data_IF_964372071293
#
_entry.id   IF_964372071293
#
_cell.length_a   1.000
_cell.length_b   1.000
_cell.length_c   1.000
_cell.angle_alpha   90.00
_cell.angle_beta   90.00
_cell.angle_gamma   90.00
#
_symmetry.space_group_name_H-M   'P 1'
#
loop_
_entity.id
_entity.type
_entity.pdbx_description
1 polymer ?
#
# COMPACT_ATOMS: atom_id res chain seq x y z
N UNK A 1 -44.79 40.35 76.88
CA UNK A 1 -44.67 41.07 75.70
C UNK A 1 -43.62 40.84 75.91
N UNK A 2 -43.40 40.00 75.12
CA UNK A 2 -41.74 39.45 74.76
C UNK A 2 -41.28 39.62 73.03
N UNK A 3 -40.24 40.57 73.61
CA UNK A 3 -39.50 40.56 71.81
C UNK A 3 -38.59 39.70 70.86
N UNK A 4 -39.03 38.98 69.84
CA UNK A 4 -37.98 38.27 69.77
C UNK A 4 -36.81 39.15 68.81
N UNK A 5 -35.89 39.08 69.05
CA UNK A 5 -34.32 39.42 67.94
C UNK A 5 -34.68 38.45 66.91
N UNK A 6 -34.61 38.76 65.65
CA UNK A 6 -34.15 37.78 64.77
C UNK A 6 -32.15 38.43 64.62
N UNK A 7 -31.88 37.41 64.33
CA UNK A 7 -30.21 37.07 63.82
C UNK A 7 -30.37 37.31 62.36
N UNK A 8 -29.88 37.71 62.08
CA UNK A 8 -29.07 37.77 60.26
C UNK A 8 -27.99 37.56 59.89
N UNK A 9 -27.95 36.02 60.01
CA UNK A 9 -26.40 35.51 59.26
C UNK A 9 -26.02 35.98 57.88
N UNK A 10 -24.77 36.49 57.71
CA UNK A 10 -23.70 36.75 56.01
C UNK A 10 -23.81 35.27 55.59
N UNK A 11 -24.42 35.08 54.92
CA UNK A 11 -24.01 34.42 53.78
C UNK A 11 -22.73 34.68 52.78
N UNK A 12 -21.90 33.93 53.19
CA UNK A 12 -20.13 33.52 52.79
C UNK A 12 -20.43 33.31 50.77
N UNK A 13 -20.61 33.94 50.35
CA UNK A 13 -20.22 33.42 48.89
C UNK A 13 -18.71 32.96 48.68
N UNK A 14 -18.71 31.45 48.70
CA UNK A 14 -17.27 30.97 48.23
C UNK A 14 -17.04 30.96 46.57
N UNK A 15 -16.32 32.24 45.96
CA UNK A 15 -15.81 32.27 44.78
C UNK A 15 -14.72 31.05 44.29
N UNK A 16 -14.87 30.12 43.70
CA UNK A 16 -13.93 28.88 42.95
C UNK A 16 -13.42 29.15 42.28
N UNK A 17 -12.17 30.03 41.81
CA UNK A 17 -11.47 30.27 40.98
C UNK A 17 -11.04 28.71 40.23
N UNK A 18 -11.83 28.65 39.25
CA UNK A 18 -10.87 27.31 38.26
C UNK A 18 -9.75 27.68 37.71
N UNK A 19 -8.63 27.30 38.09
CA UNK A 19 -7.39 27.36 37.43
C UNK A 19 -7.55 26.61 36.07
N UNK A 20 -7.59 27.19 35.22
CA UNK A 20 -7.51 26.36 33.75
C UNK A 20 -6.06 25.57 33.77
N UNK A 21 -5.99 24.41 33.74
CA UNK A 21 -4.60 24.37 33.00
C UNK A 21 -4.42 24.56 31.66
N UNK A 22 -3.22 24.59 31.14
CA UNK A 22 -2.96 24.58 29.61
C UNK A 22 -3.16 23.39 28.92
N UNK A 23 -3.99 23.12 27.89
CA UNK A 23 -4.01 22.25 27.44
C UNK A 23 -2.84 22.05 26.56
N UNK A 24 -1.61 21.44 26.50
CA UNK A 24 -0.15 21.12 25.80
C UNK A 24 -0.95 20.61 24.29
N UNK A 25 -1.26 21.09 23.54
CA UNK A 25 -1.04 20.13 22.39
C UNK A 25 0.17 19.22 22.06
N UNK A 26 -0.14 18.46 22.09
CA UNK A 26 0.92 16.90 21.91
C UNK A 26 1.09 16.96 19.76
N UNK A 27 2.29 17.43 19.58
CA UNK A 27 3.09 17.30 18.48
C UNK A 27 2.52 16.28 18.21
N UNK A 28 2.38 16.47 16.87
CA UNK A 28 2.01 14.87 15.61
C UNK A 28 3.53 14.00 16.06
N UNK A 29 2.83 12.64 16.15
CA UNK A 29 3.89 11.76 16.36
C UNK A 29 4.46 11.67 14.96
N UNK A 30 5.98 11.14 15.00
CA UNK A 30 6.45 11.70 13.81
C UNK A 30 6.43 10.43 13.23
N UNK A 31 6.28 10.34 12.18
CA UNK A 31 6.24 8.78 11.05
C UNK A 31 7.59 8.48 11.03
N UNK A 32 8.04 7.45 11.64
CA UNK A 32 9.60 6.62 11.45
C UNK A 32 9.40 6.15 10.40
N UNK A 33 10.39 5.87 9.19
CA UNK A 33 10.59 5.50 7.86
C UNK A 33 11.24 4.87 8.27
N UNK A 34 11.11 3.67 7.76
CA UNK A 34 11.78 1.91 7.53
C UNK A 34 13.11 2.23 6.14
N UNK A 35 14.01 1.94 7.42
CA UNK A 35 15.55 1.67 6.59
C UNK A 35 15.28 0.58 5.41
N UNK A 36 15.46 1.06 4.17
CA UNK A 36 15.47 -0.01 3.08
C UNK A 36 16.54 0.83 2.41
N UNK A 37 17.17 -0.63 1.32
CA UNK A 37 17.85 0.08 0.15
C UNK A 37 17.30 -0.57 -1.46
N UNK A 38 18.21 -0.06 -2.30
CA UNK A 38 17.88 -0.53 -3.54
C UNK A 38 17.55 -1.89 -3.60
N UNK A 39 18.62 -2.89 -3.06
CA UNK A 39 18.69 -4.47 -3.35
C UNK A 39 17.34 -5.15 -2.83
N UNK A 40 17.11 -4.60 -1.06
CA UNK A 40 15.77 -4.91 -0.73
C UNK A 40 14.36 -4.67 -1.92
N UNK A 41 14.42 -3.34 -2.32
CA UNK A 41 13.28 -2.88 -2.88
C UNK A 41 13.11 -4.06 -4.23
N UNK A 42 14.56 -4.19 -5.06
CA UNK A 42 14.11 -4.98 -5.98
C UNK A 42 13.78 -6.53 -5.70
N UNK A 43 14.33 -7.10 -4.72
CA UNK A 43 14.01 -8.31 -4.20
C UNK A 43 12.43 -8.44 -4.43
N UNK A 44 12.10 -7.22 -4.26
CA UNK A 44 10.36 -7.88 -4.03
C UNK A 44 9.36 -8.02 -5.21
N UNK A 45 10.47 -7.61 -6.56
CA UNK A 45 10.15 -8.13 -7.40
C UNK A 45 10.23 -9.97 -7.93
N UNK A 46 11.00 -10.25 -7.49
CA UNK A 46 11.89 -11.31 -7.27
C UNK A 46 11.04 -12.19 -6.33
N UNK A 47 10.71 -11.87 -4.85
CA UNK A 47 9.55 -12.44 -4.74
C UNK A 47 8.54 -12.68 -5.25
N UNK A 48 7.75 -11.91 -5.67
CA UNK A 48 6.21 -11.66 -6.19
C UNK A 48 6.34 -12.98 -7.74
N UNK A 49 7.87 -12.54 -8.79
CA UNK A 49 7.99 -13.50 -9.50
C UNK A 49 7.95 -15.09 -9.37
N UNK A 50 8.24 -15.55 -8.08
CA UNK A 50 9.12 -16.70 -7.95
C UNK A 50 7.35 -17.64 -6.97
N UNK A 51 6.62 -16.17 -6.68
CA UNK A 51 5.43 -16.93 -6.25
C UNK A 51 4.56 -17.55 -7.77
N UNK A 52 4.42 -16.55 -8.90
CA UNK A 52 4.30 -17.19 -9.79
C UNK A 52 4.37 -18.69 -10.49
N UNK A 53 5.52 -19.23 -9.99
CA UNK A 53 5.70 -20.26 -10.58
C UNK A 53 5.29 -21.38 -9.36
N UNK A 54 4.88 -21.34 -8.37
CA UNK A 54 3.76 -22.06 -7.05
C UNK A 54 2.95 -22.30 -8.01
N UNK A 55 2.34 -21.74 -9.10
CA UNK A 55 0.70 -21.58 -10.02
C UNK A 55 -0.11 -21.70 -8.73
N UNK A 56 0.14 -21.06 -7.81
CA UNK A 56 -0.67 -20.51 -6.53
C UNK A 56 -1.80 -19.41 -6.56
N UNK A 57 -2.56 -18.96 -6.89
CA UNK A 57 -3.07 -17.47 -6.90
C UNK A 57 -2.65 -16.92 -5.36
N UNK A 58 -3.26 -17.85 -4.21
CA UNK A 58 -3.00 -17.11 -2.97
C UNK A 58 -1.87 -16.62 -2.69
N UNK A 59 -0.89 -17.74 -3.04
CA UNK A 59 0.84 -17.07 -2.79
C UNK A 59 1.17 -16.11 -3.60
N UNK A 60 0.62 -15.47 -4.59
CA UNK A 60 0.88 -14.40 -5.16
C UNK A 60 0.09 -13.48 -4.84
N UNK A 61 -1.20 -13.22 -4.71
CA UNK A 61 -2.04 -12.53 -3.58
C UNK A 61 -1.41 -12.04 -2.19
N UNK A 62 -0.50 -12.91 -1.45
CA UNK A 62 -0.26 -12.68 -0.56
C UNK A 62 0.79 -11.53 -0.66
N UNK A 63 1.38 -11.09 -1.70
CA UNK A 63 2.59 -9.76 -2.26
C UNK A 63 1.78 -8.53 -2.11
N UNK A 64 0.69 -8.59 -1.97
CA UNK A 64 -0.10 -7.41 -2.42
C UNK A 64 -0.74 -6.79 -0.71
N UNK A 65 -0.82 -4.78 -0.78
CA UNK A 65 -1.12 -4.89 0.25
C UNK A 65 -3.03 -5.62 0.52
N UNK A 66 -3.61 -5.34 1.40
CA UNK A 66 -4.83 -5.35 1.50
C UNK A 66 -5.93 -4.45 0.62
N UNK A 67 -5.61 -3.32 0.63
CA UNK A 67 -5.99 -2.46 -0.50
C UNK A 67 -5.75 -2.17 -1.99
N UNK A 68 -4.33 -3.19 -1.94
CA UNK A 68 -3.75 -3.09 -3.03
C UNK A 68 -4.16 -2.96 -4.56
N UNK A 69 -4.09 -2.33 -5.51
CA UNK A 69 -4.38 -2.37 -6.83
C UNK A 69 -3.99 -2.32 -7.81
N UNK A 70 -4.22 -3.48 -8.80
CA UNK A 70 -3.75 -4.46 -10.45
C UNK A 70 -4.67 -3.78 -10.80
N UNK A 71 -3.83 -2.94 -11.82
CA UNK A 71 -3.91 -2.67 -13.15
C UNK A 71 -3.10 -3.62 -14.23
N UNK A 72 -4.10 -4.86 -14.64
CA UNK A 72 -3.50 -6.12 -15.66
C UNK A 72 -3.46 -5.41 -17.05
N UNK A 73 -2.43 -5.78 -17.53
CA UNK A 73 -2.26 -6.04 -19.00
C UNK A 73 -3.15 -6.48 -20.15
N UNK A 74 -3.85 -7.38 -19.66
CA UNK A 74 -4.68 -8.25 -20.71
C UNK A 74 -6.11 -8.05 -19.74
N UNK A 75 -6.99 -7.32 -18.88
CA UNK A 75 -7.87 -7.21 -18.55
C UNK A 75 -8.45 -5.45 -18.26
N UNK A 76 -9.60 -5.16 -19.11
CA UNK A 76 -10.05 -3.91 -18.79
C UNK A 76 -10.49 -3.69 -17.43
N UNK A 77 -10.78 -4.45 -16.22
CA UNK A 77 -10.84 -4.59 -15.57
C UNK A 77 -9.79 -3.92 -14.40
N UNK A 78 -9.78 -3.06 -13.74
CA UNK A 78 -9.13 -2.57 -12.30
C UNK A 78 -9.44 -3.97 -11.16
N UNK A 79 -8.71 -4.46 -10.65
CA UNK A 79 -8.33 -5.72 -9.34
C UNK A 79 -8.17 -4.11 -8.10
N UNK A 80 -9.02 -4.07 -7.29
CA UNK A 80 -8.98 -3.00 -5.94
C UNK A 80 -9.35 -3.77 -4.88
N UNK A 81 -8.88 -5.30 -4.71
CA UNK A 81 -9.28 -5.63 -3.52
C UNK A 81 -8.64 -7.16 -3.71
N UNK A 82 -8.02 -8.16 -2.14
CA UNK A 82 -7.45 -9.10 -3.01
C UNK A 82 -8.33 -10.41 -3.42
N UNK A 83 -9.49 -10.56 -2.88
CA UNK A 83 -10.89 -11.33 -4.01
C UNK A 83 -10.57 -11.63 -5.56
N UNK A 84 -10.39 -10.08 -6.06
CA UNK A 84 -10.73 -9.61 -7.46
C UNK A 84 -9.15 -9.69 -8.13
N UNK A 85 -7.93 -9.61 -7.27
CA UNK A 85 -7.05 -9.93 -7.59
C UNK A 85 -6.17 -11.54 -8.01
N UNK A 86 -6.52 -12.05 -6.68
CA UNK A 86 -6.90 -13.83 -7.04
C UNK A 86 -7.80 -13.83 -8.24
N UNK A 87 -8.68 -13.48 -8.54
CA UNK A 87 -9.29 -14.07 -9.48
C UNK A 87 -8.82 -14.25 -10.86
N UNK A 88 -8.05 -13.05 -10.89
CA UNK A 88 -7.07 -12.29 -12.14
C UNK A 88 -6.05 -13.41 -12.43
N UNK A 89 -5.33 -13.62 -11.05
CA UNK A 89 -4.30 -15.09 -10.92
C UNK A 89 -4.38 -16.31 -11.38
N UNK A 90 -5.47 -16.74 -10.77
CA UNK A 90 -6.43 -18.04 -11.34
C UNK A 90 -6.53 -18.50 -12.56
N UNK A 91 -6.55 -17.22 -13.21
CA UNK A 91 -6.42 -17.14 -14.87
C UNK A 91 -5.50 -17.32 -15.36
N UNK A 92 -4.09 -16.47 -15.04
CA UNK A 92 -2.99 -15.97 -15.70
C UNK A 92 -1.95 -16.90 -15.21
N UNK A 93 -2.30 -17.44 -14.11
CA UNK A 93 -1.21 -18.63 -13.69
C UNK A 93 -1.62 -19.86 -14.74
N UNK A 94 -2.82 -20.27 -15.35
CA UNK A 94 -2.89 -21.61 -15.98
C UNK A 94 -1.70 -20.98 -17.39
N UNK A 95 -1.19 -19.86 -17.58
CA UNK A 95 -0.15 -20.04 -18.84
C UNK A 95 1.31 -20.14 -18.22
N UNK A 96 1.46 -20.70 -17.17
CA UNK A 96 2.87 -20.57 -16.25
C UNK A 96 3.78 -19.13 -16.68
N UNK A 97 3.15 -18.09 -16.21
CA UNK A 97 4.05 -16.92 -16.52
C UNK A 97 5.20 -17.13 -15.62
N UNK A 98 6.28 -16.15 -16.56
CA UNK A 98 7.87 -16.49 -16.05
C UNK A 98 8.57 -14.54 -16.28
N UNK A 99 7.91 -13.71 -15.58
CA UNK A 99 8.83 -12.62 -15.65
C UNK A 99 10.32 -12.42 -15.77
N UNK A 100 10.91 -11.86 -16.86
CA UNK A 100 12.18 -11.17 -15.93
C UNK A 100 12.28 -9.62 -16.06
N UNK A 101 12.59 -8.64 -15.83
CA UNK A 101 13.26 -7.30 -15.53
C UNK A 101 14.27 -7.26 -16.64
N UNK A 102 13.92 -6.53 -17.72
CA UNK A 102 14.62 -6.24 -18.77
C UNK A 102 15.71 -4.65 -18.62
N UNK A 103 14.39 -3.38 -18.28
CA UNK A 103 15.19 -2.34 -17.60
C UNK A 103 14.31 -2.15 -16.02
N UNK A 104 14.76 -1.48 -15.14
CA UNK A 104 14.31 -0.68 -14.11
C UNK A 104 15.10 0.87 -13.40
N UNK A 105 13.92 1.28 -13.11
CA UNK A 105 14.60 2.65 -12.35
C UNK A 105 13.89 2.40 -10.76
N UNK A 106 14.25 2.49 -9.54
CA UNK A 106 14.17 2.66 -8.06
C UNK A 106 14.12 4.14 -7.67
N UNK A 107 12.94 4.04 -7.08
CA UNK A 107 12.71 5.52 -6.27
C UNK A 107 12.44 5.11 -4.58
N UNK A 108 13.17 5.40 -3.55
CA UNK A 108 12.54 5.16 -2.33
C UNK A 108 12.16 6.69 -1.67
N UNK A 109 11.06 6.62 -0.54
CA UNK A 109 10.84 7.40 0.18
C UNK A 109 10.88 6.88 1.21
N UNK A 110 10.25 7.82 2.26
CA UNK A 110 9.39 7.54 4.01
C UNK A 110 8.42 6.61 3.74
N UNK A 111 8.51 4.96 4.05
CA UNK A 111 7.52 4.08 3.87
C UNK A 111 6.85 3.95 2.29
N UNK A 112 7.56 4.18 1.79
CA UNK A 112 7.15 3.95 0.24
C UNK A 112 7.85 3.84 -0.68
N UNK A 113 8.01 2.71 -1.78
CA UNK A 113 9.35 2.56 -2.96
C UNK A 113 8.09 2.54 -4.62
N UNK A 114 9.07 3.04 -5.50
CA UNK A 114 8.66 2.82 -6.65
C UNK A 114 9.65 1.70 -7.44
N UNK A 115 9.46 1.21 -8.32
CA UNK A 115 10.08 0.47 -9.34
C UNK A 115 9.52 -0.24 -10.75
N UNK A 116 9.96 0.72 -11.29
CA UNK A 116 9.04 0.87 -12.89
C UNK A 116 10.33 0.64 -14.28
N UNK A 117 9.59 0.04 -15.12
CA UNK A 117 10.71 -0.46 -16.19
C UNK A 117 9.81 -1.27 -16.89
N UNK A 118 10.56 -1.76 -17.46
CA UNK A 118 9.98 -3.06 -18.58
C UNK A 118 10.63 -4.14 -18.13
N UNK A 119 9.53 -5.14 -18.59
CA UNK A 119 9.79 -6.72 -18.72
C UNK A 119 9.45 -7.48 -19.54
N UNK A 120 10.25 -8.85 -19.26
CA UNK A 120 9.46 -9.92 -20.60
C UNK A 120 8.83 -11.13 -19.49
N UNK A 121 7.66 -11.22 -20.50
CA UNK A 121 7.02 -12.96 -19.79
C UNK A 121 6.89 -13.79 -20.83
N UNK A 122 7.63 -15.11 -20.41
CA UNK A 122 7.60 -15.79 -20.78
C UNK A 122 6.45 -17.31 -20.38
N UNK A 123 5.75 -18.08 -21.28
CA UNK A 123 4.61 -18.03 -21.42
C UNK A 123 5.19 -19.88 -21.61
N UNK A 124 4.06 -20.87 -20.91
CA UNK A 124 4.79 -22.61 -21.20
C UNK A 124 4.38 -23.07 -22.65
N UNK A 125 3.64 -22.10 -23.45
CA UNK A 125 3.86 -22.36 -24.73
C UNK A 125 4.64 -21.60 -25.83
N UNK A 126 5.72 -21.04 -25.26
CA UNK A 126 6.65 -20.74 -25.76
C UNK A 126 6.52 -19.02 -26.11
N UNK A 127 5.32 -18.48 -25.99
CA UNK A 127 5.35 -17.39 -26.23
C UNK A 127 6.01 -16.17 -25.33
N UNK A 128 6.42 -15.50 -25.71
CA UNK A 128 6.78 -13.94 -24.91
C UNK A 128 6.03 -12.77 -24.98
N UNK A 129 5.75 -11.64 -23.85
CA UNK A 129 5.34 -10.56 -24.13
C UNK A 129 6.64 -9.72 -23.01
N UNK A 130 6.41 -8.67 -24.12
CA UNK A 130 7.10 -7.30 -23.57
C UNK A 130 6.39 -6.47 -23.13
N UNK A 131 6.58 -5.81 -22.12
CA UNK A 131 5.56 -4.93 -21.30
C UNK A 131 6.45 -3.93 -20.55
N UNK A 132 5.45 -2.74 -19.32
CA UNK A 132 5.90 -1.63 -19.37
C UNK A 132 5.29 -2.23 -17.70
N UNK A 133 6.06 -1.51 -16.48
CA UNK A 133 5.24 -1.63 -15.02
C UNK A 133 5.81 -0.64 -14.36
N UNK A 134 4.70 -0.58 -13.66
CA UNK A 134 5.23 0.07 -12.35
C UNK A 134 5.06 -0.74 -11.28
N UNK A 135 5.45 -0.87 -9.88
CA UNK A 135 5.01 -1.00 -8.70
C UNK A 135 5.08 -0.04 -7.91
N UNK A 136 4.43 0.14 -7.10
CA UNK A 136 4.64 0.55 -5.84
C UNK A 136 4.41 0.26 -4.68
N UNK A 137 5.49 0.01 -3.59
CA UNK A 137 5.12 -0.50 -2.76
C UNK A 137 5.20 0.03 -1.24
N UNK A 138 4.69 -0.77 -0.29
CA UNK A 138 3.97 0.24 0.84
C UNK A 138 4.90 -0.54 2.17
N UNK A 139 5.09 0.14 3.21
CA UNK A 139 5.67 -0.70 3.93
C UNK A 139 4.07 -0.61 5.16
N UNK A 140 4.28 -1.90 5.34
CA UNK A 140 2.72 -2.04 6.24
C UNK A 140 2.90 -3.49 7.17
N UNK A 141 2.29 -3.07 8.16
CA UNK A 141 2.41 -4.33 9.52
C UNK A 141 3.41 -4.72 9.37
N UNK A 142 5.21 -4.24 9.12
CA UNK A 142 6.15 -5.12 9.00
C UNK A 142 6.86 -5.45 7.76
N UNK A 143 6.24 -5.30 6.84
CA UNK A 143 6.76 -5.78 5.31
C UNK A 143 6.19 -4.52 4.46
N UNK A 144 7.65 -5.19 3.27
CA UNK A 144 6.95 -4.37 1.98
C UNK A 144 6.11 -5.30 1.08
N UNK A 145 4.47 -4.55 0.95
CA UNK A 145 3.77 -4.74 0.26
C UNK A 145 3.36 -4.31 -0.93
N UNK A 146 2.87 -5.05 -2.23
CA UNK A 146 2.58 -3.91 -3.33
C UNK A 146 1.30 -3.56 -3.25
N UNK A 147 1.25 -2.03 -3.22
CA UNK A 147 0.05 -1.02 -3.06
C UNK A 147 -0.45 -0.61 -4.42
N UNK A 148 0.37 -1.04 -5.36
CA UNK A 148 0.17 -0.86 -6.79
C UNK A 148 0.76 -1.57 -7.80
N UNK A 149 0.39 -2.13 -8.54
CA UNK A 149 0.83 -2.83 -9.73
C UNK A 149 0.09 -2.81 -11.09
N UNK A 150 1.28 -1.80 -11.81
CA UNK A 150 0.67 -1.35 -13.48
C UNK A 150 1.23 -2.27 -14.22
N UNK A 151 0.85 -3.08 -15.20
CA UNK A 151 1.02 -3.55 -16.10
C UNK A 151 1.02 -3.44 -17.71
N UNK A 152 1.41 -2.60 -18.56
CA UNK A 152 1.04 -2.42 -19.94
C UNK A 152 1.76 -3.06 -21.19
N UNK A 153 1.12 -3.17 -22.33
CA UNK A 153 1.70 -3.76 -23.56
C UNK A 153 2.62 -2.49 -24.30
N UNK A 154 3.77 -3.27 -24.83
CA UNK A 154 4.71 -2.21 -25.46
C UNK A 154 3.52 -1.67 -26.84
N UNK A 155 3.86 -0.48 -27.09
CA UNK A 155 3.36 0.17 -28.39
C UNK A 155 3.50 -0.67 -29.56
N UNK A 156 4.41 -1.36 -29.91
CA UNK A 156 5.15 -1.97 -30.88
C UNK A 156 3.53 -2.75 -32.07
N UNK A 157 3.27 -1.55 -33.14
CA UNK A 157 2.46 -2.10 -33.76
C UNK A 157 0.59 -1.65 -33.28
N UNK A 158 0.84 -0.30 -32.81
CA UNK A 158 -0.71 0.08 -32.22
C UNK A 158 -0.18 1.53 -32.64
N UNK A 159 1.03 2.12 -33.33
CA UNK A 159 0.93 3.30 -33.33
C UNK A 159 1.17 3.85 -35.43
N UNK A 160 0.07 4.22 -35.47
CA UNK A 160 -0.30 4.92 -36.53
C UNK A 160 -1.08 3.88 -37.30
N UNK A 161 -2.15 4.54 -37.96
CA UNK A 161 -2.73 4.10 -39.07
C UNK A 161 -3.48 5.29 -39.29
#
# INVERSE_FOLDING_TARGET
MSLLRAAILPAATLIAIGLAAPAFAQAPASVACKAVDEQQITALFDRWNDSLRTLDPDKVVANYAPDGVLLPTVSNEPRTNPAQIRDYFVKFLKSAPQGKIDTRTVKIGCNVAQDVGTYTFKFKDGKTVHARYTYVYEWENGEWLIAHHHSSAMPEGRIGK
#
